data_IF_049371159300
#
_entry.id   IF_049371159300
#
_cell.length_a   1.000
_cell.length_b   1.000
_cell.length_c   1.000
_cell.angle_alpha   90.00
_cell.angle_beta   90.00
_cell.angle_gamma   90.00
#
_symmetry.space_group_name_H-M   'P 1'
#
loop_
_entity.id
_entity.type
_entity.pdbx_description
1 polymer ?
#
# COMPACT_ATOMS: atom_id res chain seq x y z
N UNK A 1 -6.24 -3.23 -15.43
CA UNK A 1 -5.36 -4.17 -15.11
C UNK A 1 -5.05 -4.09 -13.02
N UNK A 2 -4.40 -4.88 -12.96
CA UNK A 2 -4.11 -5.30 -11.21
C UNK A 2 -2.67 -4.30 -11.39
N UNK A 3 -2.54 -3.75 -10.60
CA UNK A 3 -1.16 -3.27 -9.72
C UNK A 3 -0.71 -3.32 -8.90
N UNK A 4 -1.05 -4.01 -7.48
CA UNK A 4 -0.58 -4.97 -6.27
C UNK A 4 -1.63 -5.52 -6.07
N UNK A 5 -1.12 -6.83 -5.20
CA UNK A 5 -2.14 -7.80 -4.47
C UNK A 5 -1.02 -8.27 -3.26
N UNK A 6 -1.86 -8.17 -2.20
CA UNK A 6 -1.35 -9.07 -0.90
C UNK A 6 -2.40 -10.14 -0.67
N UNK A 7 -2.04 -11.10 -0.13
CA UNK A 7 -3.16 -12.20 0.46
C UNK A 7 -2.53 -12.80 1.82
N UNK A 8 -3.57 -13.23 2.78
CA UNK A 8 -3.29 -13.38 4.17
C UNK A 8 -4.09 -14.45 4.57
N UNK A 9 -4.22 -15.16 5.59
CA UNK A 9 -5.09 -15.83 6.17
C UNK A 9 -5.58 -15.35 8.10
N UNK A 10 -6.40 -15.39 8.21
CA UNK A 10 -6.68 -15.15 9.52
C UNK A 10 -8.04 -15.44 9.90
N UNK A 11 -8.50 -16.60 11.19
CA UNK A 11 -9.41 -17.10 11.50
C UNK A 11 -9.70 -17.90 10.81
N UNK A 12 -8.70 -18.78 9.86
CA UNK A 12 -9.47 -19.34 8.67
C UNK A 12 -10.36 -18.89 7.59
N UNK A 13 -10.21 -17.32 7.17
CA UNK A 13 -10.69 -16.99 6.01
C UNK A 13 -9.43 -16.21 5.48
N UNK A 14 -9.17 -16.57 3.99
CA UNK A 14 -8.38 -15.79 3.37
C UNK A 14 -9.20 -13.97 2.87
N UNK A 15 -7.72 -13.38 3.10
CA UNK A 15 -8.33 -12.22 2.96
C UNK A 15 -7.38 -11.63 1.67
N UNK A 16 -7.58 -10.85 0.37
CA UNK A 16 -6.92 -10.04 -0.16
C UNK A 16 -7.32 -8.62 -0.58
N UNK A 17 -6.27 -8.04 -0.44
CA UNK A 17 -5.97 -6.47 -0.93
C UNK A 17 -5.70 -6.53 -2.03
N UNK A 18 -6.20 -5.54 -2.95
CA UNK A 18 -6.00 -5.14 -4.73
C UNK A 18 -6.01 -3.67 -4.08
N UNK A 19 -4.96 -3.83 -5.15
CA UNK A 19 -4.92 -1.89 -5.81
C UNK A 19 -4.96 -2.11 -7.28
N UNK A 20 -5.89 -1.51 -8.09
CA UNK A 20 -6.65 -1.44 -9.64
C UNK A 20 -6.13 0.17 -9.69
N UNK A 21 -5.88 -0.25 -11.62
CA UNK A 21 -6.33 0.82 -12.04
C UNK A 21 -7.80 1.52 -12.11
N UNK A 22 -8.87 0.60 -11.80
CA UNK A 22 -10.05 0.56 -11.71
C UNK A 22 -10.63 0.42 -10.44
N UNK A 23 -10.51 1.31 -9.30
CA UNK A 23 -11.23 0.17 -8.14
C UNK A 23 -12.49 0.18 -7.90
N UNK A 24 -13.54 0.95 -8.79
CA UNK A 24 -14.88 1.25 -8.15
C UNK A 24 -15.46 -0.37 -9.81
N UNK A 25 -15.20 -0.17 -10.74
CA UNK A 25 -15.18 -1.54 -11.44
C UNK A 25 -14.78 -2.81 -10.63
N UNK A 26 -13.36 -2.66 -10.16
CA UNK A 26 -13.29 -4.09 -9.38
C UNK A 26 -14.25 -4.63 -8.31
N UNK A 27 -14.58 -2.93 -7.54
CA UNK A 27 -15.82 -3.21 -6.42
C UNK A 27 -17.05 -3.97 -6.92
N UNK A 28 -17.01 -3.07 -8.15
CA UNK A 28 -18.82 -3.64 -8.62
C UNK A 28 -18.50 -5.60 -9.27
N UNK A 29 -17.47 -5.83 -9.64
CA UNK A 29 -17.05 -6.82 -10.56
C UNK A 29 -17.09 -8.16 -9.42
N UNK A 30 -16.43 -7.66 -7.99
CA UNK A 30 -16.08 -8.60 -7.02
C UNK A 30 -17.52 -9.03 -5.90
N UNK A 31 -18.11 -7.64 -5.83
CA UNK A 31 -19.63 -7.96 -4.96
C UNK A 31 -20.53 -8.34 -5.81
N UNK A 32 -20.63 -8.55 -6.82
CA UNK A 32 -21.89 -9.16 -8.25
C UNK A 32 -21.29 -10.68 -8.03
N UNK A 33 -19.79 -11.22 -7.81
CA UNK A 33 -19.34 -12.38 -7.68
C UNK A 33 -19.63 -12.71 -6.24
N UNK A 34 -20.36 -12.32 -5.45
CA UNK A 34 -20.48 -12.49 -4.00
C UNK A 34 -19.70 -12.61 -2.90
N UNK A 35 -18.14 -11.52 -3.57
CA UNK A 35 -17.27 -11.30 -2.44
C UNK A 35 -17.78 -10.00 -1.44
N UNK A 36 -17.59 -10.19 0.03
CA UNK A 36 -17.25 -9.18 0.66
C UNK A 36 -16.13 -7.93 0.46
N UNK A 37 -16.68 -6.91 0.05
CA UNK A 37 -15.47 -5.79 -0.49
C UNK A 37 -15.53 -4.55 0.70
N UNK A 38 -13.99 -4.02 0.71
CA UNK A 38 -14.02 -2.78 1.93
C UNK A 38 -13.08 -2.20 0.99
N UNK A 39 -13.48 -1.01 1.00
CA UNK A 39 -12.19 -0.20 0.33
C UNK A 39 -11.66 0.48 2.17
N UNK A 40 -9.98 0.41 1.53
CA UNK A 40 -9.43 1.36 2.45
C UNK A 40 -8.11 2.25 2.07
N UNK A 41 -8.54 3.36 2.35
CA UNK A 41 -7.05 4.53 1.65
C UNK A 41 -5.80 3.49 2.04
N UNK A 42 -4.75 3.45 0.73
CA UNK A 42 -3.36 3.30 0.91
C UNK A 42 -2.43 4.61 0.12
N UNK A 43 -1.56 4.58 0.84
CA UNK A 43 -0.03 5.55 0.11
C UNK A 43 0.63 4.38 -0.48
N UNK A 44 0.91 4.86 -1.83
CA UNK A 44 1.63 3.79 -2.98
C UNK A 44 2.93 4.44 -3.04
N UNK A 45 4.09 3.97 -2.90
CA UNK A 45 5.24 4.78 -3.07
C UNK A 45 5.90 3.85 -4.15
N UNK A 46 6.76 4.29 -5.05
CA UNK A 46 7.65 4.04 -5.82
C UNK A 46 8.99 4.44 -5.99
N UNK A 47 10.25 4.17 -5.55
CA UNK A 47 11.17 4.68 -5.77
C UNK A 47 12.85 3.57 -5.97
N UNK A 48 13.59 4.43 -6.30
CA UNK A 48 14.83 3.32 -7.18
C UNK A 48 14.91 1.88 -6.04
N UNK A 49 15.39 0.74 -6.61
CA UNK A 49 15.30 -0.46 -6.04
C UNK A 49 17.06 -0.15 -5.74
N UNK A 50 17.45 0.49 -4.69
CA UNK A 50 18.57 0.28 -4.21
C UNK A 50 18.78 -0.27 -2.48
N UNK A 51 19.75 -0.20 -2.15
CA UNK A 51 20.30 -0.08 -0.75
C UNK A 51 19.51 0.70 0.12
N UNK A 52 19.05 0.60 1.29
CA UNK A 52 18.59 1.99 1.76
C UNK A 52 17.34 2.63 1.59
N UNK A 53 16.74 2.01 0.56
CA UNK A 53 15.19 2.49 0.22
C UNK A 53 13.80 2.53 0.92
N UNK A 54 13.78 1.12 1.79
CA UNK A 54 13.05 1.06 2.45
C UNK A 54 13.23 1.96 3.68
N UNK A 55 14.98 1.86 4.09
CA UNK A 55 15.24 2.92 5.09
C UNK A 55 14.74 4.16 4.99
N UNK A 56 15.10 4.84 3.91
CA UNK A 56 14.69 6.14 3.79
C UNK A 56 13.20 6.57 3.62
N UNK A 57 12.27 5.49 3.42
CA UNK A 57 10.78 6.00 3.47
C UNK A 57 10.48 5.70 4.66
N UNK A 58 11.34 4.57 5.69
CA UNK A 58 10.39 4.08 7.09
C UNK A 58 11.49 5.92 7.85
N UNK A 59 12.68 6.20 7.41
CA UNK A 59 12.64 7.63 8.11
C UNK A 59 12.17 9.06 8.28
N UNK A 60 11.56 8.92 7.18
CA UNK A 60 10.58 9.62 6.66
C UNK A 60 9.05 9.88 7.61
N UNK A 61 8.81 8.14 7.79
CA UNK A 61 7.52 8.39 8.37
C UNK A 61 7.42 8.54 10.08
N UNK A 62 8.79 7.65 10.38
CA UNK A 62 8.79 7.87 11.63
C UNK A 62 9.41 9.54 12.20
N UNK A 63 10.16 10.38 11.42
CA UNK A 63 10.07 12.02 11.70
C UNK A 63 8.77 12.44 11.60
N UNK A 64 7.55 12.11 10.67
CA UNK A 64 6.36 12.69 11.35
C UNK A 64 5.71 12.07 12.40
N UNK A 65 6.10 11.00 13.05
CA UNK A 65 5.65 10.44 14.25
C UNK A 65 4.64 9.33 14.09
N UNK A 66 4.41 8.72 12.16
CA UNK A 66 3.65 7.80 11.83
C UNK A 66 3.95 6.39 12.32
N UNK A 67 2.45 5.76 13.20
CA UNK A 67 2.74 4.21 13.03
C UNK A 67 1.49 3.73 11.60
N UNK A 68 2.12 2.31 11.52
CA UNK A 68 1.84 1.94 9.97
C UNK A 68 1.20 0.92 10.58
N UNK A 69 -0.48 0.23 9.69
CA UNK A 69 -1.16 -0.39 10.24
C UNK A 69 -1.35 -1.74 9.33
N UNK A 70 -1.00 -1.32 8.08
CA UNK A 70 -0.40 -2.38 6.98
C UNK A 70 0.59 -2.08 6.41
N UNK A 71 1.75 -2.85 5.89
CA UNK A 71 2.54 -2.37 4.93
C UNK A 71 2.99 -3.95 3.93
N UNK A 72 3.55 -3.58 2.48
CA UNK A 72 3.63 -4.74 1.82
C UNK A 72 4.55 -4.23 0.45
N UNK A 73 5.87 -4.91 0.44
CA UNK A 73 6.68 -4.30 -0.59
C UNK A 73 6.89 -5.49 -1.51
N UNK A 74 7.52 -5.02 -3.25
CA UNK A 74 8.46 -5.65 -3.49
C UNK A 74 9.07 -4.51 -4.50
N UNK A 75 9.95 -5.92 -5.23
CA UNK A 75 11.19 -5.23 -6.17
C UNK A 75 11.24 -5.58 -7.04
N UNK A 76 10.87 -4.69 -8.41
CA UNK A 76 11.33 -5.32 -9.81
C UNK A 76 12.30 -4.66 -10.78
N UNK A 77 13.32 -4.66 -10.76
CA UNK A 77 14.26 -4.61 -12.15
C UNK A 77 15.03 -3.02 -11.02
N UNK A 78 14.98 -2.14 -11.29
CA UNK A 78 15.11 -1.02 -10.74
C UNK A 78 14.49 -0.16 -9.98
N UNK A 79 13.18 -1.02 -9.54
CA UNK A 79 12.08 -0.05 -8.53
C UNK A 79 11.76 -1.22 -7.64
N UNK A 80 11.70 -0.33 -6.33
CA UNK A 80 11.13 -0.66 -5.30
C UNK A 80 9.42 -0.09 -4.71
N UNK A 81 8.56 -0.46 -5.05
CA UNK A 81 7.50 -0.72 -4.91
C UNK A 81 7.04 -0.92 -3.39
N UNK A 82 6.04 -0.01 -2.77
CA UNK A 82 5.80 0.06 -0.75
C UNK A 82 4.23 0.47 -0.96
N UNK A 83 3.47 -0.27 -0.28
CA UNK A 83 2.04 0.09 -0.07
C UNK A 83 1.85 0.14 1.48
N UNK A 84 1.47 1.32 1.98
CA UNK A 84 1.57 1.41 2.93
C UNK A 84 0.04 1.86 3.82
N UNK A 85 -0.01 1.54 4.61
CA UNK A 85 -2.04 2.10 5.95
C UNK A 85 -1.50 2.55 7.18
N UNK A 86 -1.68 3.41 7.46
CA UNK A 86 -2.10 4.13 8.39
C UNK A 86 -3.68 4.14 8.85
N UNK A 87 -4.02 4.99 10.20
CA UNK A 87 -4.75 5.47 10.69
C UNK A 87 -4.69 7.05 10.44
N UNK A 88 -3.49 7.59 9.97
CA UNK A 88 -3.21 8.90 9.92
C UNK A 88 -2.87 8.61 8.47
N UNK A 89 -3.47 8.34 7.68
CA UNK A 89 -3.44 8.52 6.23
C UNK A 89 -2.78 9.76 4.99
N UNK A 90 -3.64 11.12 5.88
CA UNK A 90 -2.93 12.14 5.51
C UNK A 90 -1.95 12.82 5.71
N UNK A 91 -1.38 12.32 6.59
CA UNK A 91 0.01 12.51 7.21
C UNK A 91 1.17 12.00 6.60
N UNK A 92 0.43 10.50 6.27
CA UNK A 92 1.85 9.93 5.72
C UNK A 92 1.70 9.97 3.96
N UNK A 93 0.63 10.36 3.85
CA UNK A 93 0.63 10.74 2.10
C UNK A 93 1.91 12.37 2.13
N UNK A 94 1.47 13.41 3.00
CA UNK A 94 2.30 14.58 3.08
C UNK A 94 3.61 14.19 3.29
N UNK A 95 4.03 12.98 4.56
CA UNK A 95 5.41 12.64 4.69
C UNK A 95 6.08 12.48 3.33
N UNK A 96 5.63 11.39 2.65
CA UNK A 96 5.95 11.00 1.50
C UNK A 96 6.14 11.36 0.04
N UNK A 97 5.00 12.73 0.70
CA UNK A 97 5.04 13.48 -1.62
C UNK A 97 5.97 14.67 -1.31
N UNK A 98 6.79 14.89 -0.19
CA UNK A 98 7.75 15.93 -0.47
C UNK A 98 8.87 15.55 -1.23
N UNK A 99 10.02 15.24 -1.38
CA UNK A 99 11.47 15.09 -2.22
C UNK A 99 12.60 14.75 -0.70
N UNK A 100 13.12 13.95 -0.23
CA UNK A 100 14.12 13.71 0.50
C UNK A 100 14.92 15.30 0.84
N UNK A 101 14.86 15.72 1.78
CA UNK A 101 16.36 16.74 1.60
C UNK A 101 17.50 15.57 1.63
#
# INVERSE_FOLDING_TARGET
NGVAFTAWVREGQGYISLITEDNQHARAVLEKAGFAVKEKPAVVVIVANRIGSAAEISRRITAAGINLTEAYATATGDKYMTILRSEDIEELYRALSSPPE
#
